data_IF_184963505778
#
_entry.id   IF_184963505778
#
_cell.length_a   1.000
_cell.length_b   1.000
_cell.length_c   1.000
_cell.angle_alpha   90.00
_cell.angle_beta   90.00
_cell.angle_gamma   90.00
#
_symmetry.space_group_name_H-M   'P 1'
#
loop_
_entity.id
_entity.type
_entity.pdbx_description
1 polymer ?
#
# COMPACT_ATOMS: atom_id res chain seq x y z
N UNK A 1 -50.03 -50.79 -6.70
CA UNK A 1 -48.59 -49.50 -6.32
C UNK A 1 -48.46 -48.81 -6.58
N UNK A 2 -48.30 -47.76 -5.44
CA UNK A 2 -48.17 -45.95 -6.58
C UNK A 2 -47.12 -46.00 -6.39
N UNK A 3 -46.53 -45.42 -7.55
CA UNK A 3 -45.24 -44.56 -7.26
C UNK A 3 -45.83 -42.56 -7.74
N UNK A 4 -45.44 -41.90 -6.76
CA UNK A 4 -45.85 -40.76 -6.49
C UNK A 4 -44.60 -40.09 -7.08
N UNK A 5 -44.91 -39.41 -7.85
CA UNK A 5 -43.41 -38.31 -9.07
C UNK A 5 -43.72 -37.35 -7.79
N UNK A 6 -41.98 -36.84 -7.27
CA UNK A 6 -42.01 -35.53 -6.87
C UNK A 6 -41.62 -34.98 -7.64
N UNK A 7 -41.67 -33.07 -7.32
CA UNK A 7 -41.36 -32.06 -8.42
C UNK A 7 -40.16 -32.17 -8.48
N UNK A 8 -40.01 -31.42 -9.10
CA UNK A 8 -38.49 -31.25 -9.98
C UNK A 8 -37.75 -29.91 -9.10
N UNK A 9 -37.07 -29.64 -8.94
CA UNK A 9 -36.23 -28.16 -8.08
C UNK A 9 -35.96 -27.40 -9.45
N UNK A 10 -36.11 -26.12 -9.56
CA UNK A 10 -35.58 -25.36 -10.36
C UNK A 10 -34.02 -25.48 -10.46
N UNK A 11 -33.38 -25.72 -11.50
CA UNK A 11 -31.78 -25.76 -11.98
C UNK A 11 -31.59 -23.56 -11.37
N UNK A 12 -31.17 -23.82 -10.75
CA UNK A 12 -30.16 -22.34 -10.71
C UNK A 12 -28.82 -22.54 -11.69
N UNK A 13 -28.75 -22.00 -12.75
CA UNK A 13 -27.95 -21.56 -13.72
C UNK A 13 -27.57 -19.92 -13.11
N UNK A 14 -26.68 -20.64 -12.05
CA UNK A 14 -25.90 -19.52 -11.81
C UNK A 14 -24.31 -20.00 -11.13
N UNK A 15 -23.71 -20.23 -12.81
CA UNK A 15 -22.06 -20.90 -12.50
C UNK A 15 -21.47 -19.88 -11.69
N UNK A 16 -21.48 -20.35 -10.43
CA UNK A 16 -20.80 -19.94 -9.19
C UNK A 16 -18.72 -20.40 -10.31
N UNK A 17 -18.52 -18.94 -10.57
CA UNK A 17 -16.57 -19.17 -10.51
C UNK A 17 -16.19 -19.40 -9.14
N UNK A 18 -15.74 -20.34 -9.18
CA UNK A 18 -14.66 -20.88 -8.23
C UNK A 18 -13.77 -19.61 -7.77
N UNK A 19 -14.13 -19.17 -6.95
CA UNK A 19 -13.55 -17.75 -6.33
C UNK A 19 -12.03 -18.90 -5.36
N UNK A 20 -10.79 -18.65 -6.66
CA UNK A 20 -10.24 -19.31 -6.00
C UNK A 20 -9.62 -18.47 -4.95
N UNK A 21 -9.44 -18.43 -4.33
CA UNK A 21 -8.54 -18.30 -3.05
C UNK A 21 -7.37 -17.80 -2.99
N UNK A 22 -6.43 -17.08 -3.45
CA UNK A 22 -4.97 -16.80 -3.59
C UNK A 22 -4.43 -17.54 -3.17
N UNK A 23 -3.24 -19.33 -3.17
CA UNK A 23 -2.80 -19.88 -2.64
C UNK A 23 -1.53 -19.29 -1.48
N UNK A 24 -1.52 -19.06 -0.27
CA UNK A 24 -0.43 -18.60 0.81
C UNK A 24 1.52 -18.73 -0.06
N UNK A 25 1.16 -18.65 -1.22
CA UNK A 25 2.69 -18.90 -1.44
C UNK A 25 3.53 -17.73 -1.35
N UNK A 26 4.63 -17.92 -0.68
CA UNK A 26 5.53 -16.47 -0.06
C UNK A 26 6.45 -17.40 -0.99
N UNK A 27 6.22 -16.72 -2.41
CA UNK A 27 7.51 -16.47 -3.61
C UNK A 27 7.94 -15.00 -3.42
N UNK A 28 9.26 -15.04 -3.32
CA UNK A 28 9.84 -13.84 -3.09
C UNK A 28 9.64 -13.40 -4.72
N UNK A 29 9.45 -11.75 -4.59
CA UNK A 29 9.05 -11.21 -6.05
C UNK A 29 10.33 -11.90 -7.04
N UNK A 30 9.66 -11.83 -8.73
CA UNK A 30 11.03 -11.86 -9.46
C UNK A 30 12.09 -11.06 -9.53
N UNK A 31 13.02 -11.17 -10.06
CA UNK A 31 14.27 -10.43 -10.57
C UNK A 31 13.39 -9.12 -11.38
N UNK A 32 12.85 -9.44 -12.19
CA UNK A 32 12.25 -8.57 -13.11
C UNK A 32 11.85 -7.22 -11.80
N UNK A 33 10.32 -8.08 -11.27
CA UNK A 33 9.69 -6.67 -10.51
C UNK A 33 10.58 -6.12 -9.29
N UNK A 34 12.03 -7.09 -8.95
CA UNK A 34 12.48 -6.37 -7.80
C UNK A 34 13.13 -5.54 -8.58
N UNK A 35 13.86 -5.43 -9.50
CA UNK A 35 14.66 -4.35 -10.49
C UNK A 35 13.24 -3.00 -10.33
N UNK A 36 12.51 -3.09 -11.12
CA UNK A 36 11.61 -2.11 -11.07
C UNK A 36 10.80 -1.31 -10.36
N UNK A 37 10.54 -2.06 -8.95
CA UNK A 37 10.52 -1.62 -7.36
C UNK A 37 11.81 -0.56 -7.06
N UNK A 38 13.10 -1.64 -7.27
CA UNK A 38 13.96 -0.65 -7.09
C UNK A 38 14.27 0.71 -7.71
N UNK A 39 13.66 0.89 -9.09
CA UNK A 39 14.40 1.87 -10.04
C UNK A 39 12.64 2.74 -9.44
N UNK A 40 11.53 2.45 -9.46
CA UNK A 40 10.59 3.21 -8.70
C UNK A 40 10.25 3.89 -7.50
N UNK A 41 11.22 3.19 -6.89
CA UNK A 41 11.79 3.39 -5.37
C UNK A 41 12.61 4.47 -5.43
N UNK A 42 13.73 3.84 -5.94
CA UNK A 42 14.98 5.31 -6.24
C UNK A 42 14.16 6.51 -7.02
N UNK A 43 13.32 6.54 -8.06
CA UNK A 43 12.88 7.57 -8.69
C UNK A 43 11.91 8.24 -7.39
N UNK A 44 11.05 7.76 -6.72
CA UNK A 44 10.14 8.23 -5.85
C UNK A 44 10.77 9.31 -4.61
N UNK A 45 11.92 8.50 -4.27
CA UNK A 45 13.07 9.28 -3.28
C UNK A 45 13.79 10.31 -3.81
N UNK A 46 14.17 10.13 -5.27
CA UNK A 46 14.81 11.08 -5.36
C UNK A 46 14.47 12.34 -6.01
N UNK A 47 13.19 12.06 -6.60
CA UNK A 47 12.37 13.45 -7.19
C UNK A 47 11.58 14.07 -5.51
N UNK A 48 11.92 13.35 -4.49
CA UNK A 48 10.91 14.05 -3.45
C UNK A 48 12.16 14.78 -2.77
N UNK A 49 13.63 14.15 -2.39
CA UNK A 49 14.71 14.66 -2.05
C UNK A 49 15.09 15.89 -2.90
N UNK A 50 15.27 15.93 -4.29
CA UNK A 50 15.17 17.45 -4.78
C UNK A 50 14.71 18.11 -4.56
N UNK A 51 13.09 17.82 -4.52
CA UNK A 51 12.03 18.89 -4.81
C UNK A 51 11.94 19.29 -3.49
N UNK A 52 12.54 18.93 -2.15
CA UNK A 52 12.52 19.20 -0.93
C UNK A 52 13.56 20.26 -0.49
N UNK A 53 14.14 19.44 -1.40
CA UNK A 53 16.21 20.45 -0.37
C UNK A 53 16.20 21.74 -1.48
N UNK A 54 15.26 22.25 -2.98
CA UNK A 54 15.38 23.43 -3.43
C UNK A 54 16.60 22.89 -4.11
N UNK A 55 17.19 21.64 -4.85
CA UNK A 55 17.78 21.60 -6.00
C UNK A 55 16.87 21.00 -6.81
N UNK A 56 16.66 22.71 -7.82
CA UNK A 56 15.60 22.27 -9.47
C UNK A 56 16.55 21.69 -10.32
N UNK A 57 17.35 21.72 -10.40
CA UNK A 57 18.12 21.16 -12.00
C UNK A 57 19.54 20.56 -11.19
N UNK A 58 19.82 18.90 -11.15
CA UNK A 58 21.09 18.36 -10.87
C UNK A 58 21.52 17.96 -11.76
N UNK A 59 21.73 18.37 -13.35
CA UNK A 59 21.91 18.32 -14.15
C UNK A 59 23.63 19.15 -13.94
N UNK A 60 24.52 18.32 -14.38
CA UNK A 60 26.01 18.39 -14.25
C UNK A 60 26.77 17.67 -15.23
N UNK A 61 27.73 17.69 -16.12
CA UNK A 61 29.14 17.45 -16.76
C UNK A 61 29.69 16.94 -15.65
N UNK A 62 30.12 15.30 -15.77
CA UNK A 62 31.12 15.07 -14.90
C UNK A 62 31.77 14.37 -15.97
N UNK A 63 33.18 15.40 -16.11
CA UNK A 63 34.36 14.73 -16.98
C UNK A 63 35.64 14.20 -16.22
N UNK A 64 34.91 13.79 -15.09
CA UNK A 64 35.66 12.76 -13.97
C UNK A 64 35.31 10.90 -14.44
N UNK A 65 34.18 10.69 -14.62
CA UNK A 65 33.37 9.38 -15.02
C UNK A 65 33.75 9.43 -16.12
N UNK A 66 34.03 7.83 -16.83
CA UNK A 66 33.97 7.49 -18.11
C UNK A 66 32.61 7.22 -18.42
N UNK A 67 32.44 7.75 -19.78
CA UNK A 67 31.25 7.77 -20.61
C UNK A 67 30.50 6.61 -20.93
N UNK A 68 31.05 5.48 -20.90
CA UNK A 68 30.96 4.05 -20.28
C UNK A 68 30.53 3.57 -19.61
N UNK A 69 30.33 4.22 -18.13
CA UNK A 69 29.74 3.69 -17.12
C UNK A 69 28.28 4.50 -16.97
N UNK A 70 28.26 5.31 -17.87
CA UNK A 70 26.72 6.49 -17.53
C UNK A 70 25.57 5.71 -18.79
N UNK A 71 24.24 5.07 -18.35
CA UNK A 71 23.46 5.45 -19.09
C UNK A 71 23.57 5.93 -20.08
N UNK A 72 22.53 6.11 -21.18
CA UNK A 72 21.29 7.27 -21.94
C UNK A 72 20.77 8.48 -20.96
N UNK A 73 21.14 9.57 -21.29
CA UNK A 73 20.73 10.65 -20.97
C UNK A 73 21.72 11.54 -20.63
N UNK A 74 21.14 12.66 -19.91
CA UNK A 74 21.86 13.95 -19.29
C UNK A 74 22.71 13.13 -18.47
N UNK A 75 24.12 13.66 -17.68
CA UNK A 75 24.32 13.48 -16.56
C UNK A 75 24.14 14.68 -15.35
N UNK A 76 23.96 13.84 -14.49
CA UNK A 76 23.11 15.02 -13.03
C UNK A 76 24.54 14.10 -11.91
N UNK A 77 24.64 15.32 -10.81
CA UNK A 77 25.64 15.06 -9.71
C UNK A 77 24.51 15.70 -8.61
N UNK A 78 24.74 15.41 -7.86
CA UNK A 78 24.08 15.86 -6.75
C UNK A 78 24.97 15.87 -5.48
N UNK A 79 25.19 16.65 -4.81
CA UNK A 79 26.83 17.20 -3.74
C UNK A 79 25.65 16.66 -2.58
N UNK A 80 26.09 16.10 -1.62
CA UNK A 80 26.24 15.30 -0.28
C UNK A 80 26.84 15.64 0.45
N UNK A 81 27.07 15.50 1.76
CA UNK A 81 27.92 16.14 2.76
C UNK A 81 29.00 15.20 2.95
N UNK A 82 28.85 13.98 2.63
CA UNK A 82 30.23 13.15 2.02
C UNK A 82 30.87 12.75 0.77
N UNK A 83 30.64 13.30 -0.28
CA UNK A 83 31.07 13.47 -1.80
C UNK A 83 29.40 13.74 -2.46
N UNK A 84 29.53 12.56 -3.14
CA UNK A 84 28.61 13.44 -4.52
C UNK A 84 28.14 11.57 -4.88
N UNK A 85 26.50 12.08 -5.35
CA UNK A 85 26.05 11.21 -5.58
C UNK A 85 26.06 11.23 -7.58
N UNK A 86 26.22 10.21 -8.20
CA UNK A 86 26.63 10.62 -9.85
C UNK A 86 25.42 9.72 -10.59
N UNK A 87 24.98 10.34 -11.72
CA UNK A 87 24.05 9.31 -12.25
C UNK A 87 23.25 9.86 -13.60
N UNK A 88 22.75 9.04 -14.47
CA UNK A 88 22.16 10.06 -15.33
C UNK A 88 20.59 10.44 -15.40
N UNK A 89 20.16 11.77 -15.84
CA UNK A 89 18.36 11.69 -15.91
C UNK A 89 18.20 11.10 -17.90
N UNK A 90 17.54 10.21 -17.62
CA UNK A 90 16.58 9.79 -19.32
C UNK A 90 15.76 11.13 -19.30
N UNK A 91 15.38 11.85 -18.30
CA UNK A 91 13.74 12.48 -18.71
C UNK A 91 14.13 13.60 -17.35
N UNK A 92 14.51 15.12 -17.92
CA UNK A 92 14.92 15.94 -17.12
C UNK A 92 13.12 16.50 -17.33
N UNK A 93 12.71 17.22 -15.87
CA UNK A 93 10.83 17.59 -15.65
C UNK A 93 11.29 19.16 -14.99
N UNK A 94 10.41 19.81 -15.51
CA UNK A 94 10.11 21.06 -14.94
C UNK A 94 9.27 21.27 -13.17
N UNK A 95 8.75 19.96 -13.70
CA UNK A 95 7.76 20.13 -12.60
C UNK A 95 8.55 18.79 -11.36
N UNK A 96 9.55 18.43 -11.29
CA UNK A 96 10.33 17.79 -10.45
C UNK A 96 9.96 16.56 -10.76
N UNK A 97 9.27 15.44 -11.89
CA UNK A 97 8.79 14.23 -12.21
C UNK A 97 10.24 13.56 -13.00
N UNK A 98 11.41 13.77 -12.54
CA UNK A 98 12.51 13.01 -13.12
C UNK A 98 12.50 11.40 -13.44
N UNK A 99 12.78 11.06 -14.67
CA UNK A 99 13.32 9.62 -14.65
C UNK A 99 15.02 9.81 -14.61
N UNK A 100 15.32 8.64 -14.06
CA UNK A 100 16.88 8.20 -14.02
C UNK A 100 17.06 6.91 -14.72
N UNK A 101 18.66 7.39 -15.13
CA UNK A 101 19.29 5.99 -14.87
C UNK A 101 19.64 4.60 -14.12
N UNK A 102 19.79 3.51 -14.77
CA UNK A 102 19.80 2.33 -13.65
C UNK A 102 21.30 2.72 -12.54
N UNK A 103 22.37 2.75 -13.81
CA UNK A 103 23.52 2.99 -12.67
C UNK A 103 23.60 4.47 -12.11
N UNK A 104 23.80 4.35 -11.25
CA UNK A 104 24.36 5.73 -9.87
C UNK A 104 25.83 5.21 -9.39
N UNK A 105 26.29 6.66 -9.31
CA UNK A 105 27.56 6.81 -8.93
C UNK A 105 28.00 7.01 -7.04
N UNK A 106 28.25 6.53 -5.95
CA UNK A 106 29.21 7.33 -5.36
C UNK A 106 30.64 7.63 -5.26
N UNK A 107 30.69 9.33 -5.69
CA UNK A 107 32.13 9.63 -5.42
C UNK A 107 32.18 10.18 -3.66
N UNK A 108 33.88 9.72 -3.14
CA UNK A 108 34.02 10.53 -1.85
C UNK A 108 34.54 12.07 -2.43
N UNK A 109 35.12 12.15 -0.99
CA UNK A 109 36.53 13.31 -0.84
C UNK A 109 37.25 13.36 -1.49
N UNK A 110 37.66 11.60 -1.93
CA UNK A 110 39.17 11.47 -2.27
C UNK A 110 39.24 11.07 -3.34
N UNK A 111 38.16 11.74 -4.10
CA UNK A 111 37.43 11.19 -5.63
C UNK A 111 37.67 9.83 -6.12
N UNK A 112 37.66 8.49 -5.31
CA UNK A 112 37.46 7.74 -5.89
C UNK A 112 35.75 7.38 -6.05
N UNK A 113 35.59 6.77 -7.60
CA UNK A 113 34.19 6.27 -7.56
C UNK A 113 33.91 4.89 -7.43
N UNK A 114 32.67 4.80 -6.73
CA UNK A 114 32.07 3.28 -6.57
C UNK A 114 30.41 3.28 -6.91
N UNK A 115 30.19 2.06 -7.44
CA UNK A 115 28.73 1.66 -7.60
C UNK A 115 28.26 1.36 -6.00
N UNK A 116 26.80 2.38 -6.38
CA UNK A 116 26.47 2.20 -4.68
C UNK A 116 25.41 0.83 -5.05
N UNK A 117 24.97 0.40 -4.00
CA UNK A 117 23.55 -0.27 -3.91
C UNK A 117 22.30 0.61 -3.35
N UNK A 118 20.85 -0.23 -2.74
CA UNK A 118 19.88 1.41 -3.10
C UNK A 118 20.61 1.36 -1.76
N UNK A 119 20.93 0.70 -0.57
CA UNK A 119 20.69 1.36 0.76
C UNK A 119 22.19 2.02 0.82
N UNK A 120 22.97 2.38 0.37
CA UNK A 120 24.19 3.51 0.32
C UNK A 120 23.77 4.73 -0.23
N UNK A 121 22.62 4.33 -1.16
CA UNK A 121 21.72 5.72 -1.98
C UNK A 121 20.66 6.67 -0.59
N UNK A 122 19.94 5.35 0.29
CA UNK A 122 18.97 5.68 0.83
C UNK A 122 19.53 6.43 2.38
N UNK A 123 20.79 5.51 2.31
CA UNK A 123 21.93 6.45 3.70
C UNK A 123 22.61 8.01 3.11
N UNK A 124 22.91 8.05 1.83
CA UNK A 124 23.81 9.31 1.99
C UNK A 124 22.51 10.31 1.91
N UNK A 125 21.42 9.61 0.86
CA UNK A 125 20.07 11.02 1.34
C UNK A 125 19.48 11.42 2.48
N UNK A 126 19.28 10.31 3.37
CA UNK A 126 18.90 10.49 4.90
C UNK A 126 19.85 11.18 5.52
N UNK A 127 21.52 11.20 5.79
CA UNK A 127 22.22 11.48 6.07
C UNK A 127 22.67 13.17 5.56
N UNK A 128 22.17 13.47 4.64
CA UNK A 128 22.11 14.67 3.78
C UNK A 128 20.86 15.20 4.59
N UNK A 129 19.87 14.57 4.93
CA UNK A 129 19.18 15.50 5.93
C UNK A 129 18.99 15.62 7.11
N UNK A 130 19.89 14.85 7.99
CA UNK A 130 20.02 14.74 9.20
C UNK A 130 21.27 15.97 9.68
N UNK A 131 20.36 16.89 10.47
CA UNK A 131 21.15 17.87 11.37
C UNK A 131 22.62 17.11 11.92
N UNK A 132 23.36 17.66 12.00
CA UNK A 132 24.71 16.84 13.24
C UNK A 132 24.61 17.38 14.49
N UNK A 133 23.48 18.74 14.34
CA UNK A 133 23.72 19.62 15.37
C UNK A 133 22.97 18.65 17.12
N UNK A 134 22.55 17.87 16.96
CA UNK A 134 21.86 17.02 18.17
C UNK A 134 21.79 15.24 18.15
N UNK A 135 23.59 15.27 18.92
CA UNK A 135 23.74 14.17 18.83
C UNK A 135 22.75 13.49 20.15
N UNK A 136 21.51 13.37 19.64
CA UNK A 136 20.54 12.42 20.95
C UNK A 136 20.50 11.24 19.99
N UNK A 137 20.12 9.70 20.80
CA UNK A 137 19.53 8.81 20.01
C UNK A 137 18.40 8.66 19.56
N UNK A 138 17.59 9.94 19.39
CA UNK A 138 16.19 10.15 19.14
C UNK A 138 16.48 10.63 17.44
N UNK A 139 17.52 10.90 16.79
CA UNK A 139 17.91 11.32 15.32
C UNK A 139 18.23 9.46 14.72
N UNK A 140 18.73 9.06 15.25
CA UNK A 140 19.26 7.89 14.44
C UNK A 140 18.10 6.98 15.00
N UNK A 141 17.36 6.61 15.57
CA UNK A 141 15.99 6.17 15.83
C UNK A 141 15.24 6.40 14.55
N UNK A 142 15.38 7.63 14.54
CA UNK A 142 14.56 8.49 13.01
C UNK A 142 14.58 7.91 11.68
N UNK A 143 16.38 7.79 11.81
CA UNK A 143 16.73 7.75 10.54
C UNK A 143 16.47 6.17 10.48
N UNK A 144 16.28 5.09 11.43
CA UNK A 144 16.18 3.88 11.30
C UNK A 144 14.96 3.80 10.73
N UNK A 145 14.05 4.13 11.44
CA UNK A 145 12.64 4.52 10.98
C UNK A 145 12.03 5.04 9.64
N UNK A 146 12.80 5.91 8.89
CA UNK A 146 12.32 5.91 8.10
C UNK A 146 13.10 5.34 6.91
N UNK A 147 14.55 4.73 7.06
CA UNK A 147 15.20 3.65 6.07
C UNK A 147 14.19 1.86 6.47
N UNK A 148 13.68 1.86 7.24
CA UNK A 148 12.77 0.77 7.59
C UNK A 148 11.22 1.33 6.70
N UNK A 149 10.82 2.28 6.76
CA UNK A 149 9.40 2.34 5.79
C UNK A 149 10.17 2.40 4.06
N UNK A 150 11.05 2.89 4.00
CA UNK A 150 11.70 3.32 2.58
C UNK A 150 11.57 1.25 2.13
N UNK A 151 12.42 0.70 3.03
CA UNK A 151 12.64 -0.79 2.47
C UNK A 151 10.90 -1.60 2.67
N UNK A 152 9.97 -0.93 3.77
CA UNK A 152 8.63 -1.92 3.58
C UNK A 152 8.12 -1.41 2.36
N UNK A 153 8.31 0.04 1.79
CA UNK A 153 7.38 0.08 0.78
C UNK A 153 7.88 -0.37 -0.35
N UNK A 154 9.22 -0.24 -0.79
CA UNK A 154 10.39 -1.44 -1.57
C UNK A 154 9.53 -2.06 -1.96
N UNK A 155 9.41 -3.35 -0.41
CA UNK A 155 9.25 -4.87 -0.74
C UNK A 155 7.75 -5.19 -1.10
N UNK A 156 6.59 -4.29 -0.82
CA UNK A 156 5.53 -4.23 -0.98
C UNK A 156 5.34 -3.86 -2.46
N UNK A 157 5.72 -2.64 -3.00
CA UNK A 157 6.06 -2.31 -4.40
C UNK A 157 6.24 -3.12 -5.39
N UNK A 158 7.48 -4.10 -4.56
CA UNK A 158 7.94 -4.91 -5.99
C UNK A 158 6.92 -6.50 -5.84
N UNK A 159 6.03 -6.73 -4.55
CA UNK A 159 5.09 -7.77 -4.44
C UNK A 159 3.82 -7.49 -5.37
N UNK A 160 3.69 -6.30 -5.23
CA UNK A 160 2.18 -5.95 -6.35
C UNK A 160 2.96 -5.93 -7.75
N UNK A 161 3.85 -5.51 -8.08
CA UNK A 161 4.45 -5.48 -9.51
C UNK A 161 4.88 -7.30 -9.87
N UNK A 162 5.03 -7.94 -9.30
CA UNK A 162 4.94 -9.64 -9.75
C UNK A 162 3.88 -10.10 -9.58
N UNK A 163 2.57 -10.02 -8.54
CA UNK A 163 1.62 -10.23 -8.97
C UNK A 163 0.94 -9.86 -10.25
N UNK A 164 0.96 -8.42 -10.54
CA UNK A 164 0.57 -7.40 -12.07
C UNK A 164 0.86 -8.41 -13.14
N UNK A 165 2.23 -8.80 -13.09
CA UNK A 165 2.26 -9.42 -13.75
C UNK A 165 2.45 -11.07 -13.89
N UNK A 166 2.23 -11.87 -12.87
CA UNK A 166 1.45 -12.87 -13.39
C UNK A 166 -0.18 -13.00 -13.48
N UNK A 167 -0.90 -12.08 -13.42
CA UNK A 167 -1.87 -11.85 -13.74
C UNK A 167 -2.93 -11.36 -14.94
N UNK A 168 -1.71 -10.49 -15.87
CA UNK A 168 -1.43 -10.25 -16.74
C UNK A 168 -0.78 -11.01 -17.88
N UNK A 169 0.31 -12.02 -17.71
CA UNK A 169 1.02 -12.53 -18.16
C UNK A 169 0.91 -12.84 -19.87
N UNK A 170 -0.54 -13.11 -19.71
CA UNK A 170 -1.64 -14.24 -21.39
C UNK A 170 -2.61 -13.36 -21.88
N UNK A 171 -2.90 -11.68 -21.47
CA UNK A 171 -3.90 -11.31 -21.73
C UNK A 171 -3.39 -9.44 -22.04
N UNK A 172 -4.05 -8.63 -23.24
CA UNK A 172 -3.97 -7.69 -23.69
C UNK A 172 -4.53 -6.89 -22.23
N UNK A 173 -3.78 -5.88 -22.03
CA UNK A 173 -4.63 -4.92 -20.92
C UNK A 173 -5.98 -3.99 -21.75
N UNK A 174 -7.31 -4.36 -21.53
CA UNK A 174 -8.03 -3.62 -21.33
C UNK A 174 -7.90 -2.09 -21.22
N UNK A 175 -8.99 -1.27 -21.37
CA UNK A 175 -8.81 -0.12 -20.67
C UNK A 175 -10.05 -0.50 -19.39
N UNK A 176 -9.33 0.17 -18.54
CA UNK A 176 -9.40 -0.11 -17.04
C UNK A 176 -10.78 0.41 -16.70
N UNK A 177 -11.85 -0.20 -15.71
CA UNK A 177 -13.13 0.49 -15.61
C UNK A 177 -12.76 1.38 -14.15
N UNK A 178 -13.18 1.80 -13.30
CA UNK A 178 -13.47 2.39 -12.85
C UNK A 178 -12.30 1.79 -11.22
N UNK A 179 -12.97 0.51 -10.55
CA UNK A 179 -12.58 -0.66 -9.66
C UNK A 179 -10.72 -1.02 -10.27
N UNK A 180 -10.64 -0.93 -11.73
CA UNK A 180 -9.57 -1.73 -12.26
C UNK A 180 -8.65 -0.07 -12.11
N UNK A 181 -9.14 1.11 -12.09
CA UNK A 181 -8.32 2.54 -12.31
C UNK A 181 -7.69 2.90 -10.83
N UNK A 182 -8.68 2.61 -9.81
CA UNK A 182 -8.26 2.47 -8.34
C UNK A 182 -7.35 1.13 -7.62
N UNK A 183 -7.56 0.58 -8.53
CA UNK A 183 -6.51 -1.03 -8.06
C UNK A 183 -5.18 -0.85 -8.97
N UNK A 184 -4.90 0.28 -9.88
CA UNK A 184 -3.89 0.17 -10.45
C UNK A 184 -2.34 0.92 -10.33
N UNK A 185 -2.49 1.76 -9.17
CA UNK A 185 -1.61 2.63 -8.56
C UNK A 185 -0.48 1.81 -7.90
N UNK A 186 0.30 1.14 -8.45
CA UNK A 186 1.20 -0.21 -8.15
C UNK A 186 2.25 0.90 -7.36
N UNK A 187 2.84 2.28 -8.03
CA UNK A 187 4.20 2.43 -7.60
C UNK A 187 3.79 3.90 -6.51
N UNK A 188 2.45 3.58 -6.33
CA UNK A 188 1.85 5.37 -5.26
C UNK A 188 2.27 6.29 -5.81
N UNK A 189 2.58 7.25 -4.53
CA UNK A 189 2.95 8.61 -4.61
C UNK A 189 4.23 9.20 -5.80
N UNK A 190 4.27 9.82 -6.21
CA UNK A 190 5.80 9.55 -6.64
C UNK A 190 6.61 11.23 -6.39
N UNK A 191 6.10 11.65 -5.64
CA UNK A 191 7.18 12.07 -4.48
C UNK A 191 7.28 11.88 -2.83
N UNK A 192 6.81 10.69 -2.69
CA UNK A 192 6.50 10.19 -1.46
C UNK A 192 7.84 9.14 -1.31
N UNK A 193 8.69 9.04 -0.12
CA UNK A 193 9.75 8.30 -0.54
C UNK A 193 9.41 6.87 0.13
N UNK A 194 8.28 6.98 0.58
CA UNK A 194 7.62 5.30 0.75
C UNK A 194 6.24 5.10 -0.02
N UNK A 195 5.91 5.10 -1.12
CA UNK A 195 4.47 5.29 -1.26
C UNK A 195 3.86 4.29 -0.80
N UNK A 196 3.93 2.77 -0.52
CA UNK A 196 3.65 1.78 -0.02
C UNK A 196 4.23 1.28 1.07
N UNK A 197 4.56 2.21 2.16
CA UNK A 197 4.81 1.75 3.40
C UNK A 197 3.43 1.53 4.13
N UNK A 198 3.18 0.27 4.80
CA UNK A 198 1.74 -0.66 5.04
C UNK A 198 2.72 -0.43 6.69
N UNK A 199 3.32 -0.56 7.53
CA UNK A 199 3.44 -0.72 8.53
C UNK A 199 2.46 -0.62 9.70
N UNK A 200 2.30 -1.88 10.96
CA UNK A 200 1.34 -1.75 11.54
C UNK A 200 0.63 -2.86 10.71
N UNK A 201 0.36 -3.43 9.68
CA UNK A 201 -0.26 -4.18 9.04
C UNK A 201 0.64 -5.48 8.76
N UNK A 202 0.07 -6.75 9.66
CA UNK A 202 1.27 -8.08 9.30
C UNK A 202 1.04 -8.18 8.15
N UNK A 203 1.99 -8.91 7.18
CA UNK A 203 1.88 -9.57 5.83
C UNK A 203 1.05 -10.30 5.67
N UNK A 204 0.30 -10.76 5.79
CA UNK A 204 -0.80 -11.84 5.37
C UNK A 204 -2.52 -10.88 5.89
N UNK A 205 -2.58 -9.91 6.50
CA UNK A 205 -3.28 -8.75 6.63
C UNK A 205 -3.07 -8.34 5.23
N UNK A 206 -1.95 -7.43 4.94
CA UNK A 206 -1.92 -6.03 4.10
C UNK A 206 -1.98 -7.64 2.49
N UNK A 207 -2.11 -8.32 2.27
CA UNK A 207 -2.27 -9.08 1.60
C UNK A 207 -4.10 -8.80 1.01
N UNK A 208 -4.86 -9.14 1.88
CA UNK A 208 -6.10 -9.57 1.68
C UNK A 208 -6.94 -8.60 1.89
N UNK A 209 -6.10 -7.08 2.04
CA UNK A 209 -6.67 -5.59 2.02
C UNK A 209 -5.97 -4.63 1.11
N UNK A 210 -5.00 -5.09 -0.03
CA UNK A 210 -4.35 -4.44 -0.53
C UNK A 210 -4.95 -4.32 -2.13
N UNK A 211 -5.48 -2.91 -2.38
CA UNK A 211 -6.16 -2.66 -3.51
C UNK A 211 -5.64 -3.23 -4.61
N UNK A 212 -4.05 -3.10 -4.64
CA UNK A 212 -3.17 -3.42 -5.85
C UNK A 212 -3.18 -4.64 -6.29
N UNK A 213 -3.94 -5.79 -5.57
CA UNK A 213 -3.85 -6.86 -5.46
C UNK A 213 -5.30 -7.30 -5.92
N UNK A 214 -5.84 -6.52 -5.89
CA UNK A 214 -7.47 -6.90 -6.53
C UNK A 214 -8.30 -7.43 -5.39
N UNK A 215 -7.80 -6.94 -4.10
CA UNK A 215 -8.74 -7.66 -2.43
C UNK A 215 -9.70 -6.85 -3.02
N UNK A 216 -10.92 -7.70 -2.86
CA UNK A 216 -12.17 -7.99 -2.30
C UNK A 216 -12.18 -8.75 -0.79
N UNK A 217 -13.31 -8.34 -0.63
CA UNK A 217 -14.09 -8.70 1.28
C UNK A 217 -15.29 -8.21 1.81
N UNK A 218 -15.76 -8.56 2.62
CA UNK A 218 -17.04 -8.32 3.17
C UNK A 218 -16.67 -7.70 4.69
N UNK A 219 -16.96 -6.50 4.35
CA UNK A 219 -16.84 -5.68 5.93
C UNK A 219 -17.20 -6.63 7.14
N UNK A 220 -16.89 -6.25 8.51
CA UNK A 220 -17.67 -6.40 9.40
C UNK A 220 -18.64 -5.51 10.07
N UNK A 221 -19.56 -5.97 10.69
CA UNK A 221 -20.64 -5.12 11.19
C UNK A 221 -20.68 -4.84 12.27
N UNK A 222 -20.91 -3.76 13.22
CA UNK A 222 -20.99 -3.87 14.78
C UNK A 222 -22.38 -3.58 15.16
N UNK A 223 -23.02 -3.75 15.68
CA UNK A 223 -24.36 -3.32 16.12
C UNK A 223 -23.93 -2.38 17.51
N UNK A 224 -23.72 -1.33 17.61
CA UNK A 224 -23.02 -0.03 18.96
C UNK A 224 -24.61 0.36 19.19
N UNK A 225 -24.39 0.14 20.52
CA UNK A 225 -25.67 1.09 21.30
C UNK A 225 -25.98 2.93 21.37
N UNK A 226 -26.92 3.11 20.67
CA UNK A 226 -26.97 4.47 20.62
C UNK A 226 -26.59 5.08 21.61
N UNK A 227 -26.13 5.02 23.03
CA UNK A 227 -25.51 5.86 23.53
C UNK A 227 -24.22 6.38 23.30
N UNK A 228 -22.96 5.28 23.00
CA UNK A 228 -22.30 5.30 22.48
C UNK A 228 -21.75 5.44 21.03
N UNK A 229 -22.76 6.31 20.07
CA UNK A 229 -23.09 6.28 18.88
C UNK A 229 -23.34 7.90 18.87
N UNK A 230 -22.06 8.33 18.24
CA UNK A 230 -22.50 9.96 17.30
C UNK A 230 -22.27 9.40 15.99
N UNK A 231 -23.65 10.43 14.92
CA UNK A 231 -24.03 10.48 13.95
C UNK A 231 -24.10 12.02 13.50
N UNK A 232 -23.78 12.08 12.65
CA UNK A 232 -23.84 13.28 11.95
C UNK A 232 -24.05 12.86 10.39
N UNK A 233 -25.46 13.52 9.98
CA UNK A 233 -26.51 13.46 8.61
C UNK A 233 -26.54 14.52 7.72
N UNK A 234 -25.84 14.58 6.23
CA UNK A 234 -26.52 15.64 5.74
C UNK A 234 -27.93 15.47 5.42
N UNK A 235 -29.19 16.04 5.86
CA UNK A 235 -30.56 15.23 5.47
C UNK A 235 -30.87 14.25 6.28
N UNK A 236 -31.52 13.30 5.77
CA UNK A 236 -32.28 12.10 6.77
C UNK A 236 -31.33 10.69 6.77
N UNK A 237 -31.21 10.51 7.77
CA UNK A 237 -30.28 9.07 8.02
C UNK A 237 -30.72 8.27 6.79
N UNK A 238 -30.05 7.57 5.91
CA UNK A 238 -30.12 6.67 5.08
C UNK A 238 -28.98 5.91 5.20
N UNK A 239 -28.75 4.52 5.68
CA UNK A 239 -28.24 3.35 6.52
C UNK A 239 -27.52 2.77 5.46
N UNK A 240 -28.57 2.81 3.91
CA UNK A 240 -27.97 1.22 2.97
C UNK A 240 -27.56 0.59 3.20
N UNK A 241 -28.11 -0.20 4.40
CA UNK A 241 -28.02 -1.52 4.91
C UNK A 241 -28.00 -2.67 4.35
N UNK A 242 -27.29 -3.33 3.32
CA UNK A 242 -27.63 -4.71 2.98
C UNK A 242 -28.86 -5.83 3.48
N UNK A 243 -29.54 -6.12 2.98
CA UNK A 243 -30.11 -6.83 3.64
C UNK A 243 -30.50 -7.81 4.34
N UNK A 244 -28.98 -8.62 4.13
CA UNK A 244 -28.67 -9.61 5.00
C UNK A 244 -27.68 -8.97 6.57
N UNK A 245 -27.03 -7.72 6.54
CA UNK A 245 -27.14 -6.95 7.80
C UNK A 245 -28.12 -6.64 8.37
N UNK A 246 -29.30 -6.33 7.46
CA UNK A 246 -30.52 -6.18 7.91
C UNK A 246 -31.28 -7.13 8.94
N UNK A 247 -31.40 -8.55 8.38
CA UNK A 247 -31.57 -9.45 8.76
C UNK A 247 -30.88 -9.77 9.89
N UNK A 248 -29.52 -10.04 10.11
CA UNK A 248 -28.31 -10.59 10.88
C UNK A 248 -29.12 -9.69 11.98
N UNK A 249 -29.03 -8.52 12.21
CA UNK A 249 -29.03 -7.40 13.38
C UNK A 249 -30.60 -7.83 13.84
N UNK A 250 -31.39 -7.91 13.29
CA UNK A 250 -33.04 -7.94 13.69
C UNK A 250 -32.80 -9.47 14.73
N UNK A 251 -32.10 -10.45 13.69
CA UNK A 251 -31.89 -11.98 14.27
C UNK A 251 -31.26 -11.80 15.90
N UNK A 252 -30.23 -11.12 15.76
CA UNK A 252 -29.18 -10.91 17.06
C UNK A 252 -29.80 -10.05 18.40
N UNK A 253 -30.45 -8.80 17.86
CA UNK A 253 -30.72 -7.96 18.98
C UNK A 253 -32.04 -8.48 19.36
N UNK A 254 -33.43 -9.13 18.31
CA UNK A 254 -34.57 -8.60 18.45
C UNK A 254 -35.61 -7.59 18.52
N UNK A 255 -36.05 -7.28 20.05
CA UNK A 255 -36.60 -6.32 19.99
C UNK A 255 -36.06 -5.06 20.34
N UNK A 256 -34.79 -5.46 20.82
CA UNK A 256 -33.85 -4.63 21.45
C UNK A 256 -33.02 -3.47 20.21
N UNK A 257 -32.95 -4.26 18.79
CA UNK A 257 -32.51 -3.65 17.41
C UNK A 257 -33.38 -1.94 17.72
N UNK A 258 -34.17 -1.95 17.95
CA UNK A 258 -33.81 0.37 17.48
C UNK A 258 -33.20 0.80 18.72
N UNK A 259 -32.78 0.07 19.95
CA UNK A 259 -31.44 0.32 20.59
C UNK A 259 -29.80 0.99 19.84
N UNK A 260 -29.85 0.42 19.03
CA UNK A 260 -28.56 0.39 18.18
C UNK A 260 -28.55 0.87 16.95
N UNK A 261 -27.44 1.57 16.38
CA UNK A 261 -26.99 1.85 15.58
C UNK A 261 -25.95 0.92 14.79
N UNK A 262 -25.83 0.11 13.78
CA UNK A 262 -25.26 -0.41 13.21
C UNK A 262 -24.03 0.44 11.90
N UNK A 263 -22.71 -0.03 12.62
CA UNK A 263 -21.85 0.46 11.71
C UNK A 263 -20.52 -0.50 11.40
N UNK A 264 -20.42 -0.15 9.55
CA UNK A 264 -19.30 -1.03 9.01
C UNK A 264 -18.34 -1.06 9.58
N UNK A 265 -17.68 -1.49 9.66
CA UNK A 265 -15.88 -1.48 9.86
C UNK A 265 -14.84 -2.85 8.78
N UNK A 266 -13.81 -1.94 8.68
CA UNK A 266 -13.05 -2.42 7.94
C UNK A 266 -12.47 -4.21 8.86
N UNK A 267 -12.32 -5.36 7.89
CA UNK A 267 -12.13 -6.05 8.72
C UNK A 267 -10.80 -6.39 9.84
N UNK A 268 -9.87 -5.55 8.78
CA UNK A 268 -8.96 -5.64 10.51
C UNK A 268 -8.86 -4.37 11.26
N UNK A 269 -9.28 -3.61 11.29
CA UNK A 269 -9.56 -2.38 12.42
C UNK A 269 -10.52 -2.88 13.11
N UNK A 270 -11.64 -3.70 13.08
CA UNK A 270 -12.11 -4.40 13.89
C UNK A 270 -11.41 -6.38 14.48
N UNK A 271 -11.20 -6.29 13.91
CA UNK A 271 -10.01 -7.07 14.24
C UNK A 271 -9.20 -7.10 15.54
N UNK A 272 -8.74 -5.78 15.31
CA UNK A 272 -7.68 -5.09 16.15
C UNK A 272 -8.79 -4.81 17.89
N UNK A 273 -9.93 -3.37 17.16
CA UNK A 273 -11.20 -3.06 18.06
C UNK A 273 -11.54 -4.02 18.64
N UNK A 274 -11.90 -5.31 18.39
CA UNK A 274 -12.41 -6.11 19.49
C UNK A 274 -11.64 -6.98 20.18
N UNK A 275 -10.37 -6.92 20.52
CA UNK A 275 -9.25 -7.45 21.12
C UNK A 275 -8.94 -6.55 22.25
N UNK A 276 -9.21 -5.03 21.95
CA UNK A 276 -8.92 -3.74 23.26
C UNK A 276 -9.25 -4.38 24.40
N UNK A 277 -8.46 -3.79 25.53
CA UNK A 277 -9.13 -3.96 26.79
C UNK A 277 -10.37 -3.43 27.14
N UNK A 278 -10.16 -2.16 27.03
CA UNK A 278 -11.51 -0.87 26.94
C UNK A 278 -12.74 -1.55 26.46
N UNK A 279 -12.26 -2.37 25.18
CA UNK A 279 -13.42 -2.68 24.83
C UNK A 279 -14.58 -3.96 25.22
N UNK A 280 -13.78 -4.71 25.51
CA UNK A 280 -14.01 -6.05 26.49
C UNK A 280 -15.47 -5.50 27.52
N UNK A 281 -15.59 -5.25 28.40
CA UNK A 281 -16.35 -4.84 28.97
C UNK A 281 -17.75 -4.14 28.19
N UNK A 282 -17.68 -3.56 27.19
CA UNK A 282 -19.11 -2.99 25.78
C UNK A 282 -19.47 -4.34 25.30
N UNK A 283 -18.46 -5.42 24.97
CA UNK A 283 -19.06 -6.40 24.40
C UNK A 283 -19.82 -7.02 25.25
N UNK A 284 -19.44 -7.40 26.80
CA UNK A 284 -19.73 -8.29 27.65
C UNK A 284 -21.53 -7.71 28.15
N UNK A 285 -21.81 -6.61 28.36
CA UNK A 285 -22.78 -5.47 28.92
C UNK A 285 -23.45 -5.36 27.01
N UNK A 286 -23.26 -6.15 26.12
CA UNK A 286 -23.71 -5.69 24.61
C UNK A 286 -24.03 -3.86 24.38
N UNK A 287 -23.45 -3.53 24.92
CA UNK A 287 -23.30 -2.01 24.13
C UNK A 287 -22.51 -2.13 22.89
N UNK A 288 -21.75 -2.88 22.89
CA UNK A 288 -21.40 -3.03 21.68
C UNK A 288 -21.80 -5.19 21.20
N UNK A 289 -22.33 -5.44 20.26
CA UNK A 289 -22.55 -6.57 19.85
C UNK A 289 -21.97 -7.16 18.31
N UNK A 290 -21.47 -7.91 18.06
CA UNK A 290 -20.41 -7.95 16.79
C UNK A 290 -21.65 -8.78 15.73
N UNK A 291 -21.79 -8.61 15.18
CA UNK A 291 -22.38 -9.08 13.78
C UNK A 291 -22.03 -9.96 12.67
N UNK A 292 -20.69 -9.95 12.62
CA UNK A 292 -19.86 -10.55 11.57
C UNK A 292 -19.25 -10.03 10.76
N UNK A 293 -18.80 -10.68 9.84
CA UNK A 293 -18.53 -10.38 8.55
C UNK A 293 -19.70 -10.82 7.28
N UNK A 294 -20.53 -9.66 7.33
CA UNK A 294 -21.98 -9.43 6.10
C UNK A 294 -21.77 -8.70 4.94
N UNK A 295 -22.76 -8.25 4.67
CA UNK A 295 -22.94 -7.64 3.08
C UNK A 295 -22.60 -8.34 2.08
N UNK A 296 -22.52 -7.48 0.74
CA UNK A 296 -21.90 -8.25 -0.22
C UNK A 296 -20.35 -8.10 -0.09
N UNK A 297 -19.52 -8.88 -1.12
CA UNK A 297 -17.81 -8.38 -1.55
C UNK A 297 -18.04 -7.29 -1.97
N UNK A 298 -17.12 -6.13 -1.48
CA UNK A 298 -16.74 -5.40 -1.77
C UNK A 298 -15.04 -5.09 -2.06
#
# INVERSE_FOLDING_TARGET
MTHIELPRLPQSDAEARPVMLPSPHATCPSYASHLLAKEASLRALLNSYLRETGCSDPRRPDPGLVASLLDAGEPFCLTLPQGELIGTLRYFSLSGQHRYGSAFYLRDEQGRVVPPDMQDIIQRLLEALGSPTTADNTHELRLWDMRDKINNSFTRMAAHLDDFHRRHAEAPLAAPDFIDAEQSLYLGHPFHPFPKCSQGAERRTFENFSPERGACFRLRYLAVHRTLMEEAWLGAPDTGLAETVSVAARQRLGGRRADYAILPMHPWQAGYLLTQADIRPLLMEELLVDLGLLGPLA
#
